data_IF_685981201155
#
_entry.id   IF_685981201155
#
_cell.length_a   1.000
_cell.length_b   1.000
_cell.length_c   1.000
_cell.angle_alpha   90.00
_cell.angle_beta   90.00
_cell.angle_gamma   90.00
#
_symmetry.space_group_name_H-M   'P 1'
#
loop_
_entity.id
_entity.type
_entity.pdbx_description
1 polymer ?
2 polymer ?
3 non-polymer ?
4 water ?
#
# COMPACT_ATOMS: atom_id res chain seq x y z
N UNK A 1 4.38 -17.93 -4.80
CA UNK A 1 3.52 -17.88 -6.00
C UNK A 1 3.58 -16.50 -6.64
N UNK A 2 3.03 -16.39 -7.84
CA UNK A 2 2.98 -15.12 -8.55
C UNK A 2 1.54 -14.64 -8.44
N UNK A 3 1.38 -13.40 -7.98
CA UNK A 3 0.05 -12.83 -7.78
C UNK A 3 -0.18 -11.62 -8.67
N UNK A 4 -1.24 -11.68 -9.48
CA UNK A 4 -1.58 -10.56 -10.36
C UNK A 4 -2.37 -9.56 -9.53
N UNK A 5 -2.57 -8.36 -10.06
CA UNK A 5 -3.24 -7.31 -9.30
C UNK A 5 -4.60 -6.83 -9.80
N UNK A 6 -5.32 -7.68 -10.52
CA UNK A 6 -6.64 -7.31 -11.01
C UNK A 6 -7.60 -7.30 -9.82
N UNK A 7 -7.29 -8.11 -8.83
CA UNK A 7 -8.10 -8.19 -7.62
C UNK A 7 -7.19 -7.84 -6.45
N UNK A 8 -7.78 -7.49 -5.30
CA UNK A 8 -7.00 -7.15 -4.12
C UNK A 8 -6.14 -8.35 -3.74
N UNK A 9 -4.88 -8.11 -3.33
CA UNK A 9 -3.97 -9.20 -2.94
C UNK A 9 -4.24 -9.71 -1.53
N UNK A 10 -5.39 -10.36 -1.36
CA UNK A 10 -5.82 -10.90 -0.08
C UNK A 10 -5.25 -12.29 0.17
N UNK A 11 -4.79 -12.51 1.40
CA UNK A 11 -4.23 -13.80 1.76
C UNK A 11 -4.64 -14.16 3.18
N UNK A 12 -4.50 -15.43 3.52
CA UNK A 12 -4.83 -15.89 4.86
C UNK A 12 -3.53 -15.97 5.65
N UNK A 13 -3.58 -15.49 6.89
CA UNK A 13 -2.41 -15.52 7.75
C UNK A 13 -2.80 -16.15 9.08
N UNK A 14 -1.79 -16.55 9.84
CA UNK A 14 -2.01 -17.15 11.15
C UNK A 14 -1.18 -16.37 12.16
N UNK A 15 -1.83 -15.85 13.19
CA UNK A 15 -1.15 -15.07 14.21
C UNK A 15 -1.82 -15.29 15.56
N UNK A 16 -1.01 -15.45 16.60
CA UNK A 16 -1.56 -15.67 17.93
C UNK A 16 -2.42 -16.92 17.96
N UNK A 17 -2.20 -17.80 16.98
CA UNK A 17 -2.96 -19.03 16.90
C UNK A 17 -4.30 -18.90 16.18
N UNK A 18 -4.60 -17.70 15.68
CA UNK A 18 -5.86 -17.44 14.99
C UNK A 18 -5.66 -17.12 13.51
N UNK A 19 -6.58 -17.59 12.67
CA UNK A 19 -6.49 -17.32 11.23
C UNK A 19 -7.20 -16.02 10.90
N UNK A 20 -6.64 -15.25 9.97
CA UNK A 20 -7.23 -13.98 9.55
C UNK A 20 -6.92 -13.70 8.09
N UNK A 21 -7.59 -12.70 7.53
CA UNK A 21 -7.34 -12.34 6.14
C UNK A 21 -6.63 -10.99 6.14
N UNK A 22 -5.61 -10.86 5.31
CA UNK A 22 -4.86 -9.61 5.25
C UNK A 22 -4.55 -9.25 3.80
N UNK A 23 -4.18 -7.99 3.59
CA UNK A 23 -3.85 -7.49 2.26
C UNK A 23 -2.36 -7.23 2.13
N UNK A 24 -1.74 -7.82 1.10
CA UNK A 24 -0.31 -7.62 0.86
C UNK A 24 -0.17 -6.18 0.38
N UNK A 25 0.46 -5.34 1.19
CA UNK A 25 0.58 -3.92 0.90
C UNK A 25 2.01 -3.40 0.74
N UNK A 26 2.46 -3.25 -0.50
CA UNK A 26 3.81 -2.75 -0.75
C UNK A 26 3.92 -1.26 -0.41
N UNK A 27 2.77 -0.61 -0.22
CA UNK A 27 2.76 0.81 0.10
C UNK A 27 2.70 1.06 1.60
N UNK A 28 2.96 0.02 2.38
CA UNK A 28 2.95 0.15 3.82
C UNK A 28 4.31 -0.26 4.40
N UNK A 29 4.90 0.63 5.19
CA UNK A 29 6.18 0.34 5.83
C UNK A 29 6.01 -0.80 6.84
N UNK A 30 4.88 -0.77 7.54
CA UNK A 30 4.59 -1.76 8.58
C UNK A 30 3.35 -2.63 8.39
N UNK A 31 3.21 -3.61 9.28
CA UNK A 31 2.09 -4.54 9.26
C UNK A 31 1.10 -4.07 10.33
N UNK A 32 -0.09 -3.69 9.89
CA UNK A 32 -1.12 -3.17 10.78
C UNK A 32 -2.39 -3.99 10.72
N UNK A 33 -2.84 -4.47 11.88
CA UNK A 33 -4.05 -5.28 11.97
C UNK A 33 -5.11 -4.59 12.82
N UNK A 34 -6.36 -4.89 12.52
CA UNK A 34 -7.50 -4.34 13.24
C UNK A 34 -7.42 -4.79 14.69
N UNK A 35 -8.11 -4.05 15.56
CA UNK A 35 -8.12 -4.33 17.00
C UNK A 35 -8.22 -5.82 17.31
N UNK A 36 -7.30 -6.31 18.14
CA UNK A 36 -7.27 -7.71 18.55
C UNK A 36 -6.36 -7.85 19.75
N UNK A 37 -6.40 -9.01 20.38
CA UNK A 37 -5.56 -9.30 21.54
C UNK A 37 -4.33 -10.08 21.08
N UNK A 38 -3.17 -9.69 21.59
CA UNK A 38 -1.93 -10.38 21.27
C UNK A 38 -1.15 -10.55 22.56
N UNK A 39 -0.57 -11.74 22.78
CA UNK A 39 0.20 -11.99 24.00
C UNK A 39 1.48 -11.17 24.09
N UNK A 40 1.87 -10.83 25.31
CA UNK A 40 3.10 -10.07 25.50
C UNK A 40 2.91 -8.58 25.70
N UNK A 41 4.03 -7.89 25.87
CA UNK A 41 4.01 -6.45 26.08
C UNK A 41 3.91 -5.72 24.75
N UNK A 42 3.44 -4.49 24.81
CA UNK A 42 3.32 -3.64 23.63
C UNK A 42 3.67 -2.22 24.04
N UNK A 43 3.96 -1.38 23.06
CA UNK A 43 4.31 0.02 23.32
C UNK A 43 3.45 0.93 22.45
N UNK A 44 3.08 2.12 22.96
CA UNK A 44 2.26 3.06 22.19
C UNK A 44 3.06 3.65 21.04
N UNK A 45 2.43 3.75 19.87
CA UNK A 45 3.10 4.29 18.70
C UNK A 45 2.11 5.02 17.80
N UNK A 46 2.62 5.93 16.97
CA UNK A 46 1.78 6.67 16.04
C UNK A 46 2.30 6.44 14.62
N UNK A 47 1.38 6.20 13.69
CA UNK A 47 1.74 5.97 12.29
C UNK A 47 0.91 6.85 11.37
N UNK A 48 1.38 7.01 10.14
CA UNK A 48 0.68 7.84 9.17
C UNK A 48 0.04 7.07 8.03
N UNK A 49 -1.05 7.62 7.52
CA UNK A 49 -1.77 6.99 6.42
C UNK A 49 -2.26 8.04 5.44
N UNK A 50 -3.02 7.61 4.44
CA UNK A 50 -3.54 8.52 3.42
C UNK A 50 -4.38 9.65 4.02
N UNK A 51 -5.12 9.36 5.09
CA UNK A 51 -5.96 10.37 5.71
C UNK A 51 -5.39 11.09 6.92
N UNK A 52 -4.24 10.64 7.41
CA UNK A 52 -3.66 11.27 8.58
C UNK A 52 -2.98 10.28 9.50
N UNK A 53 -2.81 10.66 10.76
CA UNK A 53 -2.14 9.80 11.72
C UNK A 53 -3.06 9.15 12.74
N UNK A 54 -2.70 7.94 13.18
CA UNK A 54 -3.48 7.22 14.18
C UNK A 54 -2.55 6.64 15.25
N UNK A 55 -3.13 6.25 16.38
CA UNK A 55 -2.38 5.66 17.47
C UNK A 55 -2.55 4.14 17.39
N UNK A 56 -1.47 3.41 17.60
CA UNK A 56 -1.51 1.95 17.55
C UNK A 56 -0.69 1.33 18.68
N UNK A 57 -0.83 0.02 18.85
CA UNK A 57 -0.07 -0.70 19.87
C UNK A 57 0.98 -1.50 19.11
N UNK A 58 2.25 -1.33 19.49
CA UNK A 58 3.33 -2.03 18.82
C UNK A 58 3.78 -3.28 19.56
N UNK A 59 3.61 -4.43 18.91
CA UNK A 59 4.05 -5.71 19.47
C UNK A 59 5.27 -6.13 18.67
N UNK A 60 6.34 -6.50 19.37
CA UNK A 60 7.57 -6.92 18.70
C UNK A 60 7.78 -8.43 18.70
N UNK A 61 8.55 -8.88 17.71
CA UNK A 61 8.91 -10.28 17.55
C UNK A 61 7.73 -11.24 17.58
N UNK A 62 6.69 -10.91 16.82
CA UNK A 62 5.49 -11.75 16.77
C UNK A 62 5.48 -12.69 15.57
N UNK A 63 5.30 -14.00 15.82
CA UNK A 63 5.27 -14.97 14.72
C UNK A 63 4.02 -14.79 13.85
N UNK A 64 4.21 -14.78 12.53
CA UNK A 64 3.10 -14.62 11.61
C UNK A 64 3.33 -15.50 10.39
N UNK A 65 2.39 -16.39 10.10
CA UNK A 65 2.50 -17.26 8.93
C UNK A 65 1.64 -16.65 7.84
N UNK A 66 2.27 -16.33 6.72
CA UNK A 66 1.59 -15.70 5.59
C UNK A 66 1.60 -16.64 4.39
N UNK A 67 0.42 -17.12 4.00
CA UNK A 67 0.32 -18.04 2.87
C UNK A 67 1.28 -19.21 3.02
N UNK A 68 1.47 -19.68 4.25
CA UNK A 68 2.36 -20.80 4.47
C UNK A 68 3.81 -20.42 4.67
N UNK A 69 4.11 -19.12 4.61
CA UNK A 69 5.49 -18.66 4.80
C UNK A 69 5.62 -18.04 6.18
N UNK A 70 6.70 -18.41 6.87
CA UNK A 70 6.93 -17.93 8.21
C UNK A 70 7.69 -16.61 8.32
N UNK A 71 7.20 -15.76 9.20
CA UNK A 71 7.82 -14.48 9.46
C UNK A 71 7.70 -14.27 10.97
N UNK A 72 8.60 -13.48 11.53
CA UNK A 72 8.55 -13.17 12.95
C UNK A 72 9.02 -11.73 13.04
N UNK A 73 8.11 -10.82 13.35
CA UNK A 73 8.48 -9.43 13.44
C UNK A 73 7.45 -8.53 14.08
N UNK A 74 7.61 -7.23 13.85
CA UNK A 74 6.72 -6.22 14.41
C UNK A 74 5.32 -6.24 13.79
N UNK A 75 4.32 -6.14 14.66
CA UNK A 75 2.93 -6.12 14.23
C UNK A 75 2.24 -4.98 14.98
N UNK A 76 1.59 -4.08 14.24
CA UNK A 76 0.90 -2.96 14.86
C UNK A 76 -0.60 -3.26 14.91
N UNK A 77 -1.25 -2.85 15.99
CA UNK A 77 -2.68 -3.07 16.14
C UNK A 77 -3.39 -1.77 16.43
N UNK A 78 -4.36 -1.43 15.59
CA UNK A 78 -5.09 -0.19 15.80
C UNK A 78 -6.24 -0.02 14.83
N UNK A 79 -6.82 1.19 14.76
CA UNK A 79 -7.94 1.48 13.86
C UNK A 79 -7.64 1.53 12.37
N UNK A 80 -7.02 0.48 11.85
CA UNK A 80 -6.75 0.44 10.42
C UNK A 80 -8.04 -0.02 9.74
N UNK A 81 -8.30 0.46 8.52
CA UNK A 81 -9.51 0.06 7.79
C UNK A 81 -9.51 -1.39 7.34
N UNK A 82 -8.34 -2.01 7.37
CA UNK A 82 -8.19 -3.40 6.96
C UNK A 82 -6.85 -3.94 7.44
N UNK A 83 -6.78 -5.26 7.61
CA UNK A 83 -5.55 -5.90 8.04
C UNK A 83 -4.58 -5.83 6.87
N UNK A 84 -3.39 -5.29 7.10
CA UNK A 84 -2.42 -5.20 6.01
C UNK A 84 -1.06 -5.77 6.38
N UNK A 85 -0.43 -6.40 5.39
CA UNK A 85 0.90 -6.96 5.59
C UNK A 85 1.84 -5.97 4.92
N UNK A 86 2.67 -5.31 5.72
CA UNK A 86 3.60 -4.33 5.19
C UNK A 86 4.96 -4.87 4.81
N UNK A 87 5.84 -3.97 4.38
CA UNK A 87 7.18 -4.33 3.94
C UNK A 87 8.03 -5.04 4.99
N UNK A 88 7.88 -4.67 6.26
CA UNK A 88 8.68 -5.32 7.30
C UNK A 88 8.51 -6.84 7.27
N UNK A 89 7.31 -7.33 6.98
CA UNK A 89 7.11 -8.78 6.92
C UNK A 89 7.18 -9.31 5.49
N UNK A 90 6.84 -8.47 4.51
CA UNK A 90 6.90 -8.90 3.12
C UNK A 90 8.34 -9.27 2.75
N UNK A 91 9.30 -8.51 3.26
CA UNK A 91 10.70 -8.79 2.98
C UNK A 91 11.09 -10.14 3.59
N UNK A 92 10.51 -10.47 4.74
CA UNK A 92 10.81 -11.73 5.41
C UNK A 92 10.40 -12.98 4.65
N UNK A 93 9.35 -12.89 3.84
CA UNK A 93 8.92 -14.05 3.08
C UNK A 93 9.46 -13.99 1.65
N UNK A 94 10.34 -13.03 1.40
CA UNK A 94 10.97 -12.87 0.10
C UNK A 94 10.12 -12.31 -1.03
N UNK A 95 9.12 -11.51 -0.68
CA UNK A 95 8.22 -10.91 -1.66
C UNK A 95 8.86 -9.75 -2.41
N UNK A 96 8.66 -9.71 -3.72
CA UNK A 96 9.20 -8.65 -4.56
C UNK A 96 8.15 -8.23 -5.60
N UNK A 97 8.36 -7.07 -6.21
CA UNK A 97 7.46 -6.58 -7.25
C UNK A 97 8.17 -6.85 -8.56
N UNK A 98 7.43 -7.29 -9.57
CA UNK A 98 8.04 -7.62 -10.86
C UNK A 98 7.20 -7.20 -12.07
N UNK A 99 7.86 -6.60 -13.06
CA UNK A 99 7.18 -6.20 -14.29
C UNK A 99 8.19 -6.06 -15.44
N UNK B 1 11.67 -5.39 -14.66
CA UNK B 1 12.65 -5.34 -13.55
C UNK B 1 12.07 -6.00 -12.31
N UNK B 2 12.90 -6.14 -11.28
CA UNK B 2 12.48 -6.71 -10.01
C UNK B 2 12.85 -5.71 -8.92
N UNK B 3 11.85 -5.29 -8.15
CA UNK B 3 12.05 -4.33 -7.07
C UNK B 3 11.84 -4.99 -5.71
N UNK B 4 12.88 -4.98 -4.88
CA UNK B 4 12.76 -5.57 -3.56
C UNK B 4 12.01 -4.62 -2.65
N UNK B 5 11.71 -5.05 -1.43
CA UNK B 5 10.96 -4.19 -0.53
C UNK B 5 11.70 -3.73 0.73
N UNK B 6 13.03 -3.77 0.68
CA UNK B 6 13.86 -3.34 1.81
C UNK B 6 13.54 -1.89 2.12
N UNK B 7 13.27 -1.12 1.07
CA UNK B 7 12.92 0.28 1.20
C UNK B 7 11.65 0.48 0.39
N UNK B 8 11.04 1.66 0.53
CA UNK B 8 9.82 1.97 -0.21
C UNK B 8 10.10 1.79 -1.70
N UNK B 9 9.22 1.06 -2.41
CA UNK B 9 9.41 0.84 -3.85
C UNK B 9 9.09 2.07 -4.69
N UNK B 10 10.04 3.00 -4.74
CA UNK B 10 9.90 4.24 -5.49
C UNK B 10 10.41 4.11 -6.92
N UNK B 11 9.66 4.68 -7.86
CA UNK B 11 10.03 4.64 -9.26
C UNK B 11 9.72 5.99 -9.90
N UNK B 12 10.28 6.24 -11.07
CA UNK B 12 10.02 7.49 -11.76
C UNK B 12 8.85 7.28 -12.70
N UNK B 13 7.96 8.27 -12.76
CA UNK B 13 6.81 8.20 -13.64
C UNK B 13 6.76 9.49 -14.45
N UNK B 14 6.03 9.47 -15.55
CA UNK B 14 5.88 10.65 -16.39
C UNK B 14 4.39 10.90 -16.49
N UNK B 15 3.96 12.11 -16.13
CA UNK B 15 2.55 12.45 -16.19
C UNK B 15 2.34 13.95 -16.35
N UNK B 16 1.39 14.30 -17.20
CA UNK B 16 1.09 15.70 -17.44
C UNK B 16 2.31 16.50 -17.84
N UNK B 17 3.25 15.83 -18.50
CA UNK B 17 4.47 16.49 -18.94
C UNK B 17 5.53 16.60 -17.86
N UNK B 18 5.26 16.03 -16.69
CA UNK B 18 6.21 16.08 -15.58
C UNK B 18 6.77 14.71 -15.20
N UNK B 19 7.96 14.71 -14.61
CA UNK B 19 8.60 13.49 -14.14
C UNK B 19 8.53 13.57 -12.63
N UNK B 20 8.04 12.51 -12.01
CA UNK B 20 7.91 12.47 -10.56
C UNK B 20 8.36 11.13 -10.00
N UNK B 21 8.51 11.09 -8.68
CA UNK B 21 8.90 9.89 -7.96
C UNK B 21 7.60 9.38 -7.34
N UNK B 22 7.28 8.11 -7.57
CA UNK B 22 6.05 7.53 -7.02
C UNK B 22 6.28 6.14 -6.42
N UNK B 23 5.41 5.77 -5.49
CA UNK B 23 5.50 4.49 -4.79
C UNK B 23 4.55 3.44 -5.36
N UNK B 24 5.09 2.28 -5.76
CA UNK B 24 4.25 1.20 -6.28
C UNK B 24 3.45 0.71 -5.08
N UNK B 25 2.13 0.86 -5.14
CA UNK B 25 1.28 0.53 -4.01
C UNK B 25 0.19 -0.52 -4.26
N UNK B 26 0.48 -1.77 -3.92
CA UNK B 26 -0.48 -2.85 -4.12
C UNK B 26 -1.68 -2.75 -3.17
N UNK B 27 -1.57 -1.88 -2.17
CA UNK B 27 -2.65 -1.73 -1.21
C UNK B 27 -3.77 -0.79 -1.61
N UNK B 28 -3.71 -0.26 -2.82
CA UNK B 28 -4.74 0.66 -3.30
C UNK B 28 -5.08 0.39 -4.76
N UNK B 29 -6.36 0.49 -5.11
CA UNK B 29 -6.74 0.28 -6.50
C UNK B 29 -6.55 1.58 -7.27
N UNK B 30 -6.72 2.71 -6.58
CA UNK B 30 -6.57 4.02 -7.19
C UNK B 30 -5.13 4.51 -7.18
N UNK B 31 -4.84 5.46 -8.06
CA UNK B 31 -3.53 6.09 -8.16
C UNK B 31 -3.73 7.53 -7.69
N UNK B 32 -2.97 7.95 -6.69
CA UNK B 32 -3.12 9.30 -6.16
C UNK B 32 -1.82 10.10 -6.22
N UNK B 33 -1.87 11.28 -6.83
CA UNK B 33 -0.69 12.12 -6.95
C UNK B 33 -0.81 13.42 -6.16
N UNK B 34 0.33 13.88 -5.65
CA UNK B 34 0.40 15.12 -4.89
C UNK B 34 -0.16 16.25 -5.75
N UNK B 35 -0.72 17.25 -5.09
CA UNK B 35 -1.31 18.40 -5.78
C UNK B 35 -0.48 18.85 -6.98
N UNK B 36 -1.14 18.93 -8.13
CA UNK B 36 -0.50 19.38 -9.36
C UNK B 36 -1.62 20.00 -10.20
N UNK B 37 -1.29 21.04 -10.95
CA UNK B 37 -2.29 21.74 -11.74
C UNK B 37 -2.55 21.18 -13.14
N UNK B 38 -3.12 19.98 -13.20
CA UNK B 38 -3.45 19.32 -14.47
C UNK B 38 -4.64 19.95 -15.19
N UNK B 39 -4.55 20.08 -16.52
CA UNK B 39 -5.65 20.65 -17.30
C UNK B 39 -6.74 19.61 -17.55
N UNK B 40 -7.93 20.06 -17.91
CA UNK B 40 -9.02 19.14 -18.19
C UNK B 40 -10.09 19.12 -17.12
N UNK B 41 -11.21 18.47 -17.43
CA UNK B 41 -12.32 18.37 -16.50
C UNK B 41 -12.03 17.29 -15.47
N UNK B 42 -12.73 17.35 -14.35
CA UNK B 42 -12.56 16.36 -13.29
C UNK B 42 -13.83 16.26 -12.46
N UNK B 43 -13.86 15.30 -11.55
CA UNK B 43 -15.01 15.10 -10.68
C UNK B 43 -14.51 14.95 -9.25
N UNK B 44 -15.26 15.49 -8.28
CA UNK B 44 -14.89 15.40 -6.87
C UNK B 44 -14.97 13.96 -6.40
N UNK B 45 -14.10 13.60 -5.47
CA UNK B 45 -14.09 12.24 -4.94
C UNK B 45 -13.46 12.23 -3.56
N UNK B 46 -13.87 11.27 -2.74
CA UNK B 46 -13.33 11.12 -1.39
C UNK B 46 -12.69 9.74 -1.28
N UNK B 47 -11.46 9.68 -0.80
CA UNK B 47 -10.77 8.40 -0.64
C UNK B 47 -10.31 8.24 0.81
N UNK B 48 -10.36 7.01 1.31
CA UNK B 48 -9.97 6.80 2.69
C UNK B 48 -9.01 5.66 2.95
N UNK B 49 -8.37 5.73 4.11
CA UNK B 49 -7.41 4.72 4.53
C UNK B 49 -7.02 5.03 5.96
N UNK B 50 -5.82 4.64 6.36
CA UNK B 50 -5.37 4.92 7.72
C UNK B 50 -5.39 6.43 7.95
N UNK B 51 -6.04 6.86 9.03
CA UNK B 51 -6.11 8.28 9.32
C UNK B 51 -7.42 8.92 8.91
N UNK B 52 -8.14 8.28 8.00
CA UNK B 52 -9.42 8.82 7.56
C UNK B 52 -9.49 9.11 6.08
N UNK B 53 -10.34 10.07 5.71
CA UNK B 53 -10.54 10.44 4.30
C UNK B 53 -10.02 11.81 3.89
N UNK B 54 -9.64 11.93 2.62
CA UNK B 54 -9.19 13.20 2.06
C UNK B 54 -9.95 13.47 0.77
N UNK B 55 -10.05 14.74 0.39
CA UNK B 55 -10.76 15.13 -0.82
C UNK B 55 -9.77 15.24 -1.98
N UNK B 56 -10.13 14.68 -3.12
CA UNK B 56 -9.27 14.71 -4.30
C UNK B 56 -10.05 14.96 -5.58
N UNK B 57 -9.32 15.30 -6.64
CA UNK B 57 -9.90 15.55 -7.95
C UNK B 57 -9.62 14.35 -8.84
N UNK B 58 -10.66 13.82 -9.45
CA UNK B 58 -10.53 12.65 -10.31
C UNK B 58 -10.40 13.01 -11.79
N UNK B 59 -9.27 12.63 -12.38
CA UNK B 59 -9.02 12.87 -13.80
C UNK B 59 -9.02 11.52 -14.52
N UNK B 60 -9.70 11.45 -15.65
CA UNK B 60 -9.79 10.21 -16.41
C UNK B 60 -8.98 10.21 -17.70
N UNK B 61 -8.65 9.01 -18.17
CA UNK B 61 -7.89 8.83 -19.41
C UNK B 61 -6.61 9.64 -19.45
N UNK B 62 -5.84 9.60 -18.36
CA UNK B 62 -4.59 10.34 -18.30
C UNK B 62 -3.41 9.42 -18.59
N UNK B 63 -2.57 9.78 -19.57
CA UNK B 63 -1.41 8.95 -19.91
C UNK B 63 -0.37 9.04 -18.80
N UNK B 64 0.11 7.90 -18.34
CA UNK B 64 1.11 7.84 -17.28
C UNK B 64 2.15 6.79 -17.66
N UNK B 65 3.42 7.19 -17.70
CA UNK B 65 4.47 6.24 -18.03
C UNK B 65 5.22 5.90 -16.75
N UNK B 66 5.34 4.61 -16.46
CA UNK B 66 6.01 4.12 -15.26
C UNK B 66 7.26 3.34 -15.63
N UNK B 67 8.42 3.93 -15.38
CA UNK B 67 9.69 3.29 -15.70
C UNK B 67 9.71 2.79 -17.14
N UNK B 68 9.28 3.64 -18.06
CA UNK B 68 9.27 3.27 -19.46
C UNK B 68 8.09 2.43 -19.90
N UNK B 69 7.22 2.08 -18.96
CA UNK B 69 6.04 1.29 -19.29
C UNK B 69 4.83 2.21 -19.36
N UNK B 70 4.22 2.27 -20.54
CA UNK B 70 3.07 3.13 -20.77
C UNK B 70 1.77 2.61 -20.17
N UNK B 71 0.98 3.53 -19.64
CA UNK B 71 -0.30 3.20 -19.05
C UNK B 71 -1.20 4.41 -19.27
N UNK B 72 -2.49 4.23 -19.04
CA UNK B 72 -3.44 5.32 -19.19
C UNK B 72 -4.71 4.97 -18.43
N UNK B 73 -5.10 5.86 -17.53
CA UNK B 73 -6.29 5.62 -16.74
C UNK B 73 -6.60 6.74 -15.77
N UNK B 74 -7.40 6.42 -14.76
CA UNK B 74 -7.79 7.42 -13.79
C UNK B 74 -6.71 7.78 -12.78
N UNK B 75 -6.55 9.08 -12.57
CA UNK B 75 -5.57 9.57 -11.62
C UNK B 75 -6.28 10.56 -10.70
N UNK B 76 -6.03 10.42 -9.40
CA UNK B 76 -6.63 11.30 -8.41
C UNK B 76 -5.56 12.29 -7.94
N UNK B 77 -5.92 13.56 -7.87
CA UNK B 77 -4.98 14.58 -7.43
C UNK B 77 -5.50 15.28 -6.18
N UNK B 78 -4.66 15.36 -5.15
CA UNK B 78 -5.07 15.99 -3.92
C UNK B 78 -3.96 16.05 -2.89
N UNK B 79 -4.28 16.43 -1.65
CA UNK B 79 -3.31 16.54 -0.56
C UNK B 79 -2.81 15.21 0.02
N UNK B 80 -2.37 14.31 -0.85
CA UNK B 80 -1.84 13.04 -0.36
C UNK B 80 -0.41 13.26 0.12
N UNK B 81 -0.01 12.59 1.21
CA UNK B 81 1.36 12.77 1.69
C UNK B 81 2.41 12.08 0.80
N UNK B 82 1.97 11.46 -0.29
CA UNK B 82 2.89 10.78 -1.21
C UNK B 82 2.24 10.37 -2.53
N UNK B 83 3.02 10.38 -3.61
CA UNK B 83 2.52 9.95 -4.92
C UNK B 83 2.39 8.43 -4.82
N UNK B 84 1.19 7.93 -5.10
CA UNK B 84 0.87 6.51 -5.02
C UNK B 84 0.40 5.91 -6.34
N UNK B 85 1.05 4.83 -6.78
CA UNK B 85 0.62 4.17 -8.01
C UNK B 85 -0.19 2.94 -7.58
N UNK B 86 -1.49 2.95 -7.87
CA UNK B 86 -2.36 1.85 -7.49
C UNK B 86 -2.49 0.70 -8.48
N UNK B 87 -3.26 -0.32 -8.10
CA UNK B 87 -3.43 -1.49 -8.95
C UNK B 87 -4.03 -1.19 -10.33
N UNK B 88 -4.81 -0.12 -10.43
CA UNK B 88 -5.42 0.22 -11.71
C UNK B 88 -4.37 0.39 -12.80
N UNK B 89 -3.23 0.98 -12.46
CA UNK B 89 -2.16 1.18 -13.43
C UNK B 89 -1.10 0.08 -13.35
N UNK B 90 -0.95 -0.52 -12.17
CA UNK B 90 0.03 -1.59 -11.99
C UNK B 90 -0.27 -2.78 -12.90
N UNK B 91 -1.55 -3.10 -13.07
CA UNK B 91 -1.92 -4.21 -13.94
C UNK B 91 -1.59 -3.88 -15.39
N UNK B 92 -1.77 -2.62 -15.77
CA UNK B 92 -1.49 -2.18 -17.13
C UNK B 92 -0.03 -2.39 -17.52
N UNK B 93 0.89 -2.29 -16.56
CA UNK B 93 2.30 -2.49 -16.86
C UNK B 93 2.77 -3.91 -16.57
N UNK B 94 1.82 -4.79 -16.27
CA UNK B 94 2.14 -6.19 -16.01
C UNK B 94 2.90 -6.48 -14.73
N UNK B 95 2.61 -5.70 -13.70
CA UNK B 95 3.28 -5.85 -12.40
C UNK B 95 2.64 -6.93 -11.53
N UNK B 96 3.49 -7.75 -10.90
CA UNK B 96 3.01 -8.80 -10.03
C UNK B 96 3.81 -8.82 -8.72
N UNK B 97 3.29 -9.58 -7.76
CA UNK B 97 3.96 -9.77 -6.47
C UNK B 97 4.42 -11.22 -6.53
N UNK B 98 5.66 -11.49 -6.13
CA UNK B 98 6.16 -12.85 -6.18
C UNK B 98 6.97 -13.27 -4.96
N UNK B 99 6.70 -14.46 -4.45
CA UNK B 99 7.42 -15.01 -3.30
C UNK B 99 7.23 -16.52 -3.23
N UNK C 1 5.74 8.75 11.94
CA UNK C 1 6.75 8.68 10.84
C UNK C 1 6.48 7.53 9.90
N UNK C 2 6.23 6.35 10.45
CA UNK C 2 5.94 5.18 9.64
C UNK C 2 4.79 5.54 8.70
N UNK C 3 4.95 5.23 7.41
CA UNK C 3 3.93 5.55 6.41
C UNK C 3 3.27 4.29 5.84
N UNK C 4 1.93 4.27 5.81
CA UNK C 4 1.19 3.12 5.32
C UNK C 4 0.01 3.56 4.46
N UNK C 5 0.03 3.17 3.19
CA UNK C 5 -1.00 3.61 2.26
C UNK C 5 -2.11 2.72 1.71
N UNK C 6 -2.82 1.98 2.59
CA UNK C 6 -3.89 1.17 2.01
C UNK C 6 -5.05 2.14 1.74
N UNK C 7 -5.84 1.87 0.70
CA UNK C 7 -6.99 2.72 0.39
C UNK C 7 -8.21 1.82 0.25
N UNK C 8 -9.27 2.17 0.97
CA UNK C 8 -10.51 1.39 0.94
C UNK C 8 -11.33 1.58 -0.33
X LIG D 1 -11.76 -7.62 -5.45
X LIG D 1 -10.61 -7.62 -4.59
X LIG D 1 -12.67 -8.55 -5.21
X LIG D 1 -11.92 -6.60 -6.57
X LIG E 1 4.66 -21.45 -2.96
X LIG E 1 3.36 -21.34 -2.37
X LIG E 1 5.66 -21.72 -2.13
X LIG E 1 4.88 -21.26 -4.45
X LIG F 1 1.25 -21.10 16.70
X LIG F 1 2.01 -21.19 17.90
X LIG F 1 1.05 -22.24 16.04
X LIG F 1 0.68 -19.78 16.19
X LIG G 1 9.27 -20.85 5.08
X LIG G 1 10.24 -21.11 6.11
X LIG G 1 9.76 -20.49 3.90
X LIG G 1 7.79 -21.00 5.32
X LIG H 1 -9.86 -10.47 19.83
X LIG H 1 -9.83 -11.34 18.69
X LIG H 1 -9.00 -10.75 20.80
X LIG H 1 -10.81 -9.30 19.91
X LIG I 1 12.15 3.31 3.77
X LIG I 1 12.29 1.89 3.81
X LIG I 1 12.30 3.89 2.58
X LIG I 1 11.83 4.12 5.02
#
# INVERSE_FOLDING_TARGET
PQITLWKRPLVTIRIGGQLKEALLNTGADDTVLEEMNLPGKWKPKMIGGIGGFIKVRQYDQIPVEICGHKAIGTVLVGPTPANIIGRNLLTQIGCTLNF
PQITLWKRPLVTIRIGGQLKEALLNTGADDTVLEEMNLPGKWKPKMIGGIGGFIKVRQYDQIPVEICGHKAIGTVLVGPTPANIIGRNLLTQIGCTLNF
VSQNYPIVQN
ACT C O OXT CH3
ACT C O OXT CH3
ACT C O OXT CH3
ACT C O OXT CH3
ACT C O OXT CH3
ACT C O OXT CH3
#
